data_IF_414215499775
#
_entry.id   IF_414215499775
#
_cell.length_a   1.000
_cell.length_b   1.000
_cell.length_c   1.000
_cell.angle_alpha   90.00
_cell.angle_beta   90.00
_cell.angle_gamma   90.00
#
_symmetry.space_group_name_H-M   'P 1'
#
loop_
_entity.id
_entity.type
_entity.pdbx_description
1 polymer ?
#
# COMPACT_ATOMS: atom_id res chain seq x y z
N UNK A 1 20.80 -5.24 -8.45
CA UNK A 1 20.43 -4.88 -9.73
C UNK A 1 19.88 -3.60 -8.73
N UNK A 2 20.07 -2.45 -9.33
CA UNK A 2 20.01 -1.72 -8.58
C UNK A 2 18.80 -0.30 -9.83
N UNK A 3 17.88 -0.07 -8.50
CA UNK A 3 16.81 0.37 -9.62
C UNK A 3 17.32 1.95 -10.26
N UNK A 4 17.03 2.09 -11.09
CA UNK A 4 17.75 3.83 -11.69
C UNK A 4 16.37 4.80 -12.26
N UNK A 5 14.86 4.05 -11.79
CA UNK A 5 13.61 4.83 -12.24
C UNK A 5 12.65 4.93 -10.39
N UNK A 6 12.35 5.49 -10.67
CA UNK A 6 11.35 5.33 -9.69
C UNK A 6 10.09 3.88 -9.40
N UNK A 7 9.82 3.91 -10.88
CA UNK A 7 9.18 2.47 -11.52
C UNK A 7 9.69 1.35 -10.88
N UNK A 8 10.96 1.13 -10.95
CA UNK A 8 11.44 0.35 -10.93
C UNK A 8 11.75 -0.02 -9.40
N UNK A 9 12.08 1.15 -8.57
CA UNK A 9 12.43 0.88 -7.29
C UNK A 9 11.02 0.54 -6.65
N UNK A 10 9.87 0.86 -6.79
CA UNK A 10 9.12 0.74 -6.80
C UNK A 10 7.98 -0.86 -5.84
N UNK A 11 8.83 -1.27 -7.06
CA UNK A 11 8.80 -3.66 -7.45
C UNK A 11 9.49 -3.89 -5.89
N UNK A 12 10.32 -2.64 -4.85
CA UNK A 12 10.78 -3.24 -3.86
C UNK A 12 10.46 -2.36 -3.05
N UNK A 13 8.88 -2.10 -2.92
CA UNK A 13 8.56 -0.90 -1.48
C UNK A 13 7.16 -1.67 -1.16
N UNK A 14 7.33 -2.12 0.23
CA UNK A 14 5.87 -2.44 0.79
C UNK A 14 5.13 -1.20 1.41
N UNK A 15 4.17 -0.43 0.12
CA UNK A 15 3.23 0.75 1.15
C UNK A 15 2.81 0.00 2.79
N UNK A 16 3.30 0.57 3.58
CA UNK A 16 3.13 0.46 5.21
C UNK A 16 2.00 1.71 5.87
N UNK A 17 0.98 1.61 6.51
CA UNK A 17 0.25 2.18 7.53
C UNK A 17 -0.39 1.45 8.95
N UNK A 18 0.35 1.86 9.66
CA UNK A 18 0.13 1.02 10.78
C UNK A 18 0.33 1.98 12.48
N UNK A 19 -0.27 2.75 11.92
CA UNK A 19 -0.46 4.01 12.86
C UNK A 19 -1.39 3.44 13.34
N UNK A 20 -1.53 3.59 15.13
CA UNK A 20 -2.71 3.22 15.51
C UNK A 20 -3.97 4.29 15.41
N UNK A 21 -3.74 5.75 14.93
CA UNK A 21 -4.86 6.55 14.81
C UNK A 21 -4.77 7.11 13.01
N UNK A 22 -4.76 5.63 12.24
CA UNK A 22 -5.17 5.24 10.96
C UNK A 22 -6.42 5.31 10.71
N UNK A 23 -7.24 6.11 10.16
CA UNK A 23 -8.62 5.85 9.73
C UNK A 23 -8.79 4.69 8.46
N UNK A 24 -10.12 4.80 8.69
CA UNK A 24 -9.94 3.52 7.64
C UNK A 24 -10.40 3.98 5.99
N UNK A 25 -10.29 5.60 5.51
CA UNK A 25 -10.26 6.41 4.40
C UNK A 25 -8.57 6.24 4.27
N UNK A 26 -7.70 6.97 5.15
CA UNK A 26 -6.56 6.22 5.16
C UNK A 26 -5.75 5.35 4.55
N UNK A 27 -6.30 4.26 4.97
CA UNK A 27 -6.05 2.51 4.44
C UNK A 27 -6.22 2.61 2.91
N UNK A 28 -7.99 2.88 2.58
CA UNK A 28 -8.56 2.70 1.46
C UNK A 28 -7.00 3.58 0.28
N UNK A 29 -6.73 4.17 0.83
CA UNK A 29 -6.00 5.34 -0.10
C UNK A 29 -5.08 5.05 -0.18
N UNK A 30 -4.14 4.12 0.50
CA UNK A 30 -3.04 3.70 0.55
C UNK A 30 -2.77 2.48 0.03
N UNK A 31 -4.28 1.29 0.09
CA UNK A 31 -4.42 0.40 -1.00
C UNK A 31 -4.46 1.04 -2.36
N UNK A 32 -5.24 1.89 -2.43
CA UNK A 32 -5.47 2.41 -3.82
C UNK A 32 -4.19 3.24 -4.65
N UNK A 33 -3.18 3.87 -3.63
CA UNK A 33 -2.13 4.23 -4.29
C UNK A 33 -0.89 3.26 -4.38
N UNK A 34 -0.95 2.06 -3.70
CA UNK A 34 0.07 0.83 -3.70
C UNK A 34 -0.30 0.45 -4.96
N UNK A 35 -1.76 0.45 -5.57
CA UNK A 35 -2.06 -0.28 -6.62
C UNK A 35 -1.92 0.55 -8.08
N UNK A 36 -2.05 1.86 -7.76
CA UNK A 36 -1.25 3.48 -9.06
C UNK A 36 0.02 2.86 -9.37
N UNK A 37 0.99 3.13 -7.96
CA UNK A 37 2.28 2.96 -8.03
C UNK A 37 3.00 1.74 -8.20
N UNK A 38 2.31 0.57 -7.89
CA UNK A 38 2.78 -0.90 -8.69
C UNK A 38 4.11 -1.44 -7.45
N UNK A 39 3.75 -0.82 -6.02
CA UNK A 39 4.64 -1.16 -5.03
C UNK A 39 4.54 -3.03 -5.30
N UNK A 40 5.61 -3.43 -4.26
CA UNK A 40 5.47 -4.91 -4.20
C UNK A 40 4.09 -5.25 -3.35
N UNK A 41 3.99 -4.98 -2.17
CA UNK A 41 2.80 -4.54 -1.42
C UNK A 41 2.26 -4.29 -0.85
N UNK A 42 1.48 -4.27 0.44
CA UNK A 42 1.01 -3.14 1.43
C UNK A 42 0.68 -4.12 2.67
N UNK A 43 1.02 -3.27 4.09
CA UNK A 43 1.65 -3.80 5.09
C UNK A 43 0.34 -2.73 5.77
N UNK A 44 -0.78 -3.08 6.59
CA UNK A 44 -1.57 -2.84 7.38
C UNK A 44 -2.13 -3.74 8.22
N UNK A 45 -2.23 -3.02 9.28
CA UNK A 45 -3.34 -3.46 10.71
C UNK A 45 -3.98 -4.95 10.09
N UNK A 46 -4.96 -6.09 10.71
CA UNK A 46 -5.40 -7.25 10.26
C UNK A 46 -6.68 -6.56 11.02
N UNK A 47 -7.17 -5.36 11.58
CA UNK A 47 -8.47 -5.35 12.21
C UNK A 47 -8.94 -4.38 10.70
N UNK A 48 -8.57 -4.49 10.08
CA UNK A 48 -8.65 -3.02 8.96
C UNK A 48 -9.48 -4.49 7.84
N UNK A 49 -9.68 -5.88 7.65
CA UNK A 49 -9.87 -6.27 7.10
C UNK A 49 -11.25 -7.05 7.34
N UNK A 50 -12.36 -7.45 6.31
CA UNK A 50 -11.99 -7.17 4.80
C UNK A 50 -11.88 -5.42 4.48
N UNK A 51 -11.08 -6.04 3.53
CA UNK A 51 -11.10 -4.52 2.22
C UNK A 51 -12.16 -4.36 0.89
N UNK A 52 -12.94 -3.30 0.88
CA UNK A 52 -13.51 -3.88 -0.71
C UNK A 52 -12.56 -4.63 -1.90
N UNK A 53 -13.46 -4.95 -2.49
CA UNK A 53 -12.71 -5.29 -3.75
C UNK A 53 -12.13 -4.23 -4.79
N UNK A 54 -12.54 -3.34 -5.25
CA UNK A 54 -12.02 -2.65 -6.48
C UNK A 54 -10.89 -1.62 -5.20
N UNK A 55 -10.33 -2.16 -3.99
CA UNK A 55 -8.69 -1.47 -3.96
C UNK A 55 -7.84 -2.64 -3.27
N UNK A 56 -8.09 -3.90 -4.11
CA UNK A 56 -6.94 -5.03 -4.35
C UNK A 56 -7.10 -5.25 -5.80
#
# INVERSE_FOLDING_TARGET
MTPRTAAELAKFIDHTLLAPEATRDEVLTVCRDAVAWKVAAVCISPSWLPLPADVT
#
